data_IF_309792598541
#
_entry.id   IF_309792598541
#
_cell.length_a   1.000
_cell.length_b   1.000
_cell.length_c   1.000
_cell.angle_alpha   90.00
_cell.angle_beta   90.00
_cell.angle_gamma   90.00
#
_symmetry.space_group_name_H-M   'P 1'
#
loop_
_entity.id
_entity.type
_entity.pdbx_description
1 polymer ?
#
# COMPACT_ATOMS: atom_id res chain seq x y z
N UNK A 1 -25.31 -6.00 -10.33
CA UNK A 1 -23.93 -5.00 -10.14
C UNK A 1 -23.84 -4.63 -11.88
N UNK A 2 -23.88 -3.54 -12.31
CA UNK A 2 -23.38 -3.05 -13.89
C UNK A 2 -22.35 -3.48 -13.98
N UNK A 3 -21.60 -3.07 -15.19
CA UNK A 3 -20.39 -3.44 -15.61
C UNK A 3 -19.67 -2.13 -15.34
N UNK A 4 -20.86 -0.74 -15.11
CA UNK A 4 -20.30 0.67 -15.15
C UNK A 4 -19.82 0.27 -13.46
N UNK A 5 -20.46 -0.52 -12.88
CA UNK A 5 -20.40 -0.15 -11.13
C UNK A 5 -18.83 -0.99 -10.95
N UNK A 6 -19.11 -2.42 -11.68
CA UNK A 6 -17.81 -3.11 -11.67
C UNK A 6 -16.11 -1.87 -12.12
N UNK A 7 -16.57 -1.58 -12.81
CA UNK A 7 -15.34 -0.75 -13.88
C UNK A 7 -14.72 0.37 -12.63
N UNK A 8 -16.04 1.12 -12.23
CA UNK A 8 -15.81 2.00 -11.11
C UNK A 8 -14.72 1.84 -9.84
N UNK A 9 -15.78 0.33 -9.46
CA UNK A 9 -15.00 -0.35 -7.85
C UNK A 9 -13.37 -0.78 -8.48
N UNK A 10 -13.23 -1.48 -9.40
CA UNK A 10 -11.77 -1.56 -9.90
C UNK A 10 -11.02 -0.57 -9.68
N UNK A 11 -11.37 0.68 -10.55
CA UNK A 11 -10.44 1.92 -10.85
C UNK A 11 -10.37 2.56 -9.56
N UNK A 12 -10.86 2.86 -8.18
CA UNK A 12 -11.04 2.89 -7.17
C UNK A 12 -10.04 2.29 -6.60
N UNK A 13 -10.28 1.03 -6.36
CA UNK A 13 -9.47 0.00 -6.05
C UNK A 13 -7.39 0.45 -6.56
N UNK A 14 -7.62 0.59 -8.06
CA UNK A 14 -6.26 0.86 -8.34
C UNK A 14 -5.67 1.91 -7.93
N UNK A 15 -6.10 3.19 -7.82
CA UNK A 15 -5.90 4.51 -7.33
C UNK A 15 -5.65 4.38 -6.11
N UNK A 16 -6.56 3.33 -5.34
CA UNK A 16 -5.93 3.61 -3.88
C UNK A 16 -4.31 2.59 -3.73
N UNK A 17 -4.31 1.57 -4.61
CA UNK A 17 -3.14 0.93 -4.08
C UNK A 17 -1.93 1.84 -5.02
N UNK A 18 -2.48 2.35 -5.90
CA UNK A 18 -1.16 3.16 -6.84
C UNK A 18 -1.14 4.46 -5.93
N UNK A 19 -1.43 4.74 -4.70
CA UNK A 19 -1.00 6.33 -4.03
C UNK A 19 0.04 5.52 -3.36
N UNK A 20 -0.61 4.35 -2.81
CA UNK A 20 0.29 3.35 -1.63
C UNK A 20 1.61 3.19 -2.13
N UNK A 21 1.84 2.14 -3.54
CA UNK A 21 2.90 1.86 -4.37
C UNK A 21 3.46 2.98 -4.46
N UNK A 22 3.50 4.22 -4.76
CA UNK A 22 4.08 5.46 -5.12
C UNK A 22 4.68 5.79 -4.00
N UNK A 23 3.91 5.88 -3.16
CA UNK A 23 4.64 6.53 -1.82
C UNK A 23 6.06 5.37 -1.31
N UNK A 24 5.54 3.94 -1.39
CA UNK A 24 6.55 3.14 -1.55
C UNK A 24 7.71 3.44 -1.97
N UNK A 25 7.75 3.47 -3.38
CA UNK A 25 8.71 3.44 -4.01
C UNK A 25 9.51 4.93 -3.06
N UNK A 26 9.18 6.14 -3.56
CA UNK A 26 9.61 7.56 -3.17
C UNK A 26 10.29 7.23 -1.49
N UNK A 27 9.50 6.37 -0.98
CA UNK A 27 10.27 5.83 0.54
C UNK A 27 11.30 4.99 0.07
N UNK A 28 11.37 4.18 -0.52
CA UNK A 28 12.29 2.80 -0.99
C UNK A 28 13.75 3.70 -1.73
N UNK A 29 13.40 5.07 -2.42
CA UNK A 29 14.70 5.64 -3.02
C UNK A 29 15.49 6.30 -2.20
N UNK A 30 14.44 6.50 -0.56
CA UNK A 30 15.26 7.60 0.19
C UNK A 30 16.36 6.81 0.87
N UNK A 31 15.87 5.56 1.48
CA UNK A 31 16.33 4.42 1.90
C UNK A 31 17.50 3.60 1.47
N UNK A 32 17.64 3.44 -0.01
CA UNK A 32 18.15 2.87 -0.12
C UNK A 32 19.54 3.42 -0.08
N UNK A 33 19.59 4.98 -0.04
CA UNK A 33 21.29 5.69 0.74
C UNK A 33 21.27 5.35 1.86
N UNK A 34 22.50 4.83 1.96
CA UNK A 34 23.19 4.88 3.50
C UNK A 34 22.66 5.84 4.58
N UNK A 35 21.74 5.66 5.40
CA UNK A 35 21.10 6.28 6.22
C UNK A 35 22.12 7.63 6.58
N UNK A 36 23.20 7.11 6.99
CA UNK A 36 24.46 8.06 7.79
C UNK A 36 24.43 9.45 6.74
N UNK A 37 24.53 8.90 5.13
CA UNK A 37 24.72 10.17 4.69
C UNK A 37 23.14 11.03 4.03
N UNK A 38 22.31 10.66 4.70
CA UNK A 38 21.33 11.28 4.83
C UNK A 38 21.69 12.84 5.64
N UNK A 39 20.81 14.09 5.07
CA UNK A 39 20.87 15.18 5.56
C UNK A 39 19.81 15.47 6.72
N UNK A 40 19.67 15.77 7.58
CA UNK A 40 18.51 16.27 8.47
C UNK A 40 17.15 16.26 7.96
N UNK A 41 17.26 17.34 6.94
CA UNK A 41 15.89 17.10 6.24
C UNK A 41 15.39 15.94 5.73
N UNK A 42 15.98 14.97 4.76
CA UNK A 42 15.94 13.90 4.41
C UNK A 42 15.48 12.64 5.60
N UNK A 43 16.71 12.82 6.41
CA UNK A 43 16.42 11.64 7.53
C UNK A 43 14.52 12.10 8.48
N UNK A 44 14.40 12.87 8.65
CA UNK A 44 12.66 14.07 8.70
C UNK A 44 11.91 13.45 8.41
N UNK A 45 12.02 13.35 6.63
CA UNK A 45 11.31 12.88 5.58
C UNK A 45 10.60 11.42 5.66
N UNK A 46 12.25 10.62 5.94
CA UNK A 46 11.99 9.11 5.74
C UNK A 46 11.63 9.24 7.22
N UNK A 47 11.27 9.34 8.17
CA UNK A 47 10.72 8.89 9.26
C UNK A 47 9.31 9.59 9.03
N UNK A 48 8.82 10.47 8.52
CA UNK A 48 7.69 10.89 8.44
C UNK A 48 6.52 10.34 7.46
N UNK A 49 7.44 10.07 5.75
CA UNK A 49 7.16 9.22 5.23
C UNK A 49 6.44 7.89 5.32
N UNK A 50 7.37 6.92 6.51
CA UNK A 50 7.08 5.70 7.11
C UNK A 50 5.75 5.55 8.39
N UNK A 51 5.86 6.94 8.78
CA UNK A 51 4.57 7.04 9.86
C UNK A 51 3.75 7.48 9.43
N UNK A 52 3.38 8.17 8.27
CA UNK A 52 2.62 8.22 7.49
C UNK A 52 1.84 7.11 7.02
N UNK A 53 2.86 6.10 5.91
CA UNK A 53 2.61 4.94 5.14
C UNK A 53 1.93 3.87 6.34
N UNK A 54 2.94 3.97 7.39
CA UNK A 54 2.17 2.83 8.38
C UNK A 54 0.90 2.69 9.01
N UNK A 55 0.58 4.21 9.35
CA UNK A 55 -0.96 4.64 9.68
C UNK A 55 -1.65 4.26 8.83
N UNK A 56 -1.08 5.22 7.65
CA UNK A 56 -2.49 5.30 6.75
C UNK A 56 -3.18 4.26 6.31
N UNK A 57 -2.13 2.79 5.93
CA UNK A 57 -2.14 1.71 5.72
C UNK A 57 -3.56 1.03 6.79
N UNK A 58 -2.95 1.37 7.95
CA UNK A 58 -3.33 0.64 9.39
C UNK A 58 -5.78 1.43 9.18
N UNK A 59 -5.52 2.50 9.02
CA UNK A 59 -6.67 3.10 8.78
C UNK A 59 -7.55 2.86 7.72
N UNK A 60 -7.00 2.72 6.59
CA UNK A 60 -7.37 1.68 5.81
C UNK A 60 -8.00 0.24 5.95
N UNK A 61 -6.97 -0.23 6.50
CA UNK A 61 -7.32 -1.47 6.41
C UNK A 61 -8.51 -1.63 7.75
N UNK A 62 -8.67 -0.68 8.52
CA UNK A 62 -9.46 -1.06 9.83
C UNK A 62 -11.20 -0.45 8.87
N UNK A 63 -10.77 0.71 8.06
CA UNK A 63 -12.05 0.99 7.22
C UNK A 63 -12.37 -0.33 6.49
N UNK A 64 -12.02 -0.48 5.89
CA UNK A 64 -12.53 -2.01 5.10
C UNK A 64 -13.08 -3.14 5.77
N UNK A 65 -12.55 -3.19 6.69
CA UNK A 65 -12.54 -4.50 8.06
C UNK A 65 -13.94 -4.26 8.77
N UNK A 66 -14.25 -2.63 9.21
CA UNK A 66 -15.72 -2.78 9.47
C UNK A 66 -16.79 -2.17 8.35
N UNK A 67 -15.98 -2.15 6.67
CA UNK A 67 -17.05 -2.35 6.20
C UNK A 67 -17.57 -3.94 5.10
N UNK A 68 -16.92 -4.44 5.80
CA UNK A 68 -16.90 -5.78 5.80
C UNK A 68 -17.43 -6.61 6.51
N UNK A 69 -17.58 -6.02 8.18
CA UNK A 69 -18.41 -6.65 9.06
C UNK A 69 -19.84 -5.95 8.77
N UNK A 70 -19.62 -4.75 8.34
CA UNK A 70 -21.57 -4.17 7.74
C UNK A 70 -22.04 -4.46 6.42
N UNK A 71 -21.30 -5.65 5.54
CA UNK A 71 -21.69 -5.88 4.33
C UNK A 71 -21.68 -5.09 3.22
N UNK A 72 -20.83 -3.99 3.33
CA UNK A 72 -20.81 -2.73 2.90
C UNK A 72 -18.92 -3.05 1.87
N UNK A 73 -18.40 -3.69 1.97
CA UNK A 73 -17.33 -3.99 1.57
C UNK A 73 -17.34 -3.78 -0.08
N UNK A 74 -16.85 -3.81 -1.25
CA UNK A 74 -17.31 -3.94 -2.45
C UNK A 74 -16.07 -5.21 -3.12
N UNK A 75 -16.86 -6.43 -3.86
CA UNK A 75 -16.10 -7.65 -4.03
C UNK A 75 -14.78 -7.07 -4.33
N UNK A 76 -14.15 -6.04 -5.21
CA UNK A 76 -12.92 -5.60 -5.71
C UNK A 76 -12.20 -5.69 -4.54
N UNK A 77 -12.34 -4.69 -3.52
CA UNK A 77 -11.85 -4.08 -2.34
C UNK A 77 -11.63 -5.56 -1.39
N UNK A 78 -12.88 -6.67 -1.34
CA UNK A 78 -12.44 -7.92 -0.36
C UNK A 78 -11.41 -8.45 -1.32
N UNK A 79 -11.34 -8.48 -2.49
CA UNK A 79 -10.60 -9.81 -3.40
C UNK A 79 -8.97 -9.09 -3.42
N UNK A 80 -9.12 -7.75 -3.50
CA UNK A 80 -7.50 -6.89 -3.76
C UNK A 80 -7.49 -6.41 -2.73
N UNK A 81 -7.95 -5.00 -2.74
CA UNK A 81 -7.58 -3.76 -1.52
C UNK A 81 -7.28 -4.58 -0.19
N UNK A 82 -7.86 -5.23 0.62
CA UNK A 82 -8.04 -5.70 1.54
C UNK A 82 -6.98 -6.89 2.23
N UNK A 83 -6.59 -7.37 1.06
CA UNK A 83 -5.40 -8.80 1.81
C UNK A 83 -4.33 -7.96 1.03
N UNK A 84 -3.89 -6.95 0.51
CA UNK A 84 -2.62 -6.30 -0.05
C UNK A 84 -2.70 -5.01 0.95
N UNK A 85 -3.43 -4.86 1.63
CA UNK A 85 -3.05 -3.83 3.03
C UNK A 85 -2.75 -4.43 4.11
N UNK A 86 -3.50 -6.13 4.03
CA UNK A 86 -3.37 -6.61 5.53
C UNK A 86 -1.63 -7.82 5.58
N UNK A 87 -1.46 -7.81 3.99
CA UNK A 87 -0.16 -8.34 4.06
C UNK A 87 1.27 -7.42 4.17
N UNK A 88 0.47 -6.26 3.47
CA UNK A 88 1.42 -5.20 3.46
C UNK A 88 2.10 -4.68 5.22
N UNK A 89 1.27 -4.62 6.05
CA UNK A 89 0.97 -4.15 7.36
C UNK A 89 1.56 -6.02 8.25
N UNK A 90 2.31 -6.96 7.65
CA UNK A 90 2.56 -7.56 8.02
C UNK A 90 4.33 -7.63 7.68
N UNK A 91 4.88 -6.84 7.00
CA UNK A 91 5.79 -6.25 6.71
C UNK A 91 6.34 -5.22 7.53
N UNK A 92 5.96 -4.50 7.74
CA UNK A 92 5.79 -3.09 8.52
C UNK A 92 5.65 -3.11 9.65
N UNK A 93 6.55 -4.05 10.50
CA UNK A 93 6.34 -4.60 11.47
C UNK A 93 7.45 -3.35 12.63
N UNK A 94 8.62 -2.47 11.85
CA UNK A 94 9.09 -1.45 12.40
C UNK A 94 8.84 -0.76 13.17
N UNK A 95 9.02 -0.07 14.46
CA UNK A 95 8.65 0.56 15.25
C UNK A 95 9.05 2.32 14.19
N UNK A 96 7.85 3.11 14.45
CA UNK A 96 8.06 4.42 13.68
C UNK A 96 9.11 5.62 14.53
N UNK A 97 9.52 5.28 15.88
CA UNK A 97 10.49 5.80 16.40
C UNK A 97 11.74 5.22 16.41
N UNK A 98 12.08 4.29 15.71
CA UNK A 98 13.23 2.87 15.52
C UNK A 98 14.37 3.74 14.75
N UNK A 99 15.60 3.59 14.73
CA UNK A 99 16.28 3.72 13.54
C UNK A 99 16.50 3.38 12.34
N UNK A 100 16.20 4.22 11.54
CA UNK A 100 15.90 3.00 10.07
C UNK A 100 16.88 1.68 9.35
N UNK A 101 17.54 2.14 9.72
CA UNK A 101 18.95 1.03 9.09
C UNK A 101 18.88 0.39 10.06
N UNK A 102 19.21 0.23 11.69
CA UNK A 102 19.13 -1.07 12.60
C UNK A 102 17.61 -1.95 12.33
N UNK A 103 16.62 -1.18 12.39
CA UNK A 103 15.15 -1.59 12.29
C UNK A 103 15.10 -2.23 10.73
N UNK A 104 16.04 -2.56 9.69
CA UNK A 104 15.53 -2.71 8.47
C UNK A 104 14.62 -1.84 8.18
N UNK A 105 14.20 -0.77 7.67
CA UNK A 105 13.44 -0.13 7.01
C UNK A 105 12.94 -0.37 5.50
N UNK A 106 13.91 -0.52 5.16
CA UNK A 106 14.02 -1.00 3.79
C UNK A 106 13.40 -2.48 2.88
N UNK A 107 13.80 -3.12 3.90
CA UNK A 107 13.00 -4.30 3.36
C UNK A 107 12.23 -4.97 4.19
N UNK A 108 11.39 -3.76 4.77
CA UNK A 108 9.94 -3.67 5.70
C UNK A 108 9.61 -3.48 4.69
N UNK A 109 9.83 -2.07 4.08
CA UNK A 109 8.53 -1.11 2.85
C UNK A 109 8.54 -2.44 1.86
N UNK A 110 10.04 -2.87 1.31
CA UNK A 110 10.12 -3.35 -0.01
C UNK A 110 9.38 -4.83 0.22
N UNK A 111 9.47 -5.27 1.40
CA UNK A 111 8.69 -6.41 1.52
C UNK A 111 6.88 -6.01 1.26
N UNK A 112 6.18 -5.09 1.60
CA UNK A 112 5.29 -4.32 1.69
C UNK A 112 4.86 -3.78 0.30
N UNK A 113 5.67 -3.39 -0.49
CA UNK A 113 5.68 -3.17 -1.77
C UNK A 113 5.16 -4.22 -2.89
N UNK A 114 6.28 -5.49 -2.56
CA UNK A 114 5.50 -6.28 -3.22
C UNK A 114 4.27 -7.01 -3.12
N UNK A 115 3.84 -6.73 -2.00
CA UNK A 115 1.98 -7.00 -2.02
C UNK A 115 1.24 -6.38 -2.43
N UNK A 116 1.34 -4.89 -2.32
CA UNK A 116 0.83 -4.15 -3.07
C UNK A 116 1.08 -3.91 -4.69
N UNK A 117 2.31 -4.48 -4.84
CA UNK A 117 2.63 -4.45 -6.63
C UNK A 117 2.21 -5.69 -7.66
N UNK A 118 2.04 -6.97 -6.24
CA UNK A 118 1.30 -7.92 -6.60
C UNK A 118 -1.09 -7.88 -7.36
N UNK A 119 -0.65 -7.22 -6.07
CA UNK A 119 -2.68 -6.80 -6.56
C UNK A 119 -2.67 -5.46 -7.79
N UNK A 120 -1.99 -4.65 -7.54
CA UNK A 120 -2.42 -3.81 -9.06
C UNK A 120 -1.94 -4.76 -10.07
N UNK A 121 -1.00 -5.61 -10.07
CA UNK A 121 -1.02 -6.40 -11.21
C UNK A 121 -1.96 -7.36 -11.45
N UNK A 122 -2.46 -7.67 -10.47
CA UNK A 122 -3.68 -8.37 -10.85
C UNK A 122 -5.17 -7.91 -11.18
N UNK A 123 -5.35 -6.81 -10.44
CA UNK A 123 -6.14 -5.68 -11.06
C UNK A 123 -5.88 -5.07 -12.67
N UNK A 124 -4.97 -4.80 -13.14
CA UNK A 124 -4.67 -4.22 -14.49
C UNK A 124 -5.32 -5.42 -15.49
N UNK A 125 -4.55 -6.58 -15.06
CA UNK A 125 -4.75 -7.49 -15.81
C UNK A 125 -6.31 -8.51 -16.20
N UNK A 126 -7.41 -8.25 -15.32
CA UNK A 126 -8.16 -8.06 -15.31
C UNK A 126 -9.71 -7.02 -15.86
N UNK A 127 -8.88 -5.95 -15.86
CA UNK A 127 -9.42 -4.99 -17.05
C UNK A 127 -8.75 -4.55 -18.59
N UNK A 128 -8.13 -5.77 -19.02
CA UNK A 128 -7.62 -5.57 -20.06
C UNK A 128 -7.93 -7.29 -20.63
N UNK A 129 -8.62 -7.97 -19.85
CA UNK A 129 -9.66 -8.97 -20.71
C UNK A 129 -11.27 -8.90 -20.28
N UNK A 130 -11.22 -7.90 -20.56
CA UNK A 130 -12.61 -7.31 -20.68
C UNK A 130 -12.54 -6.68 -22.29
N UNK A 131 -13.92 -7.73 -23.22
CA UNK A 131 -13.52 -7.50 -24.75
C UNK A 131 -14.52 -6.56 -24.52
N UNK A 132 -14.30 -5.62 -25.84
CA UNK A 132 -14.97 -4.46 -25.93
C UNK A 132 -16.26 -4.85 -26.53
N UNK A 133 -17.39 -4.80 -25.84
CA UNK A 133 -18.91 -5.02 -26.40
C UNK A 133 -19.68 -6.55 -27.07
#
# INVERSE_FOLDING_TARGET
>A
MSEQDDRAERQEAIDTLSTYHRKMDELEALLSRPYHHLGNAERVEVRESYKWLKNDLKAERHRLERAEACGQITHVEKAFVLPALSGSLTHLKPATNSNPANSRWFEAVYGAHVDISFALAGLRRQQTNQPDG
#
